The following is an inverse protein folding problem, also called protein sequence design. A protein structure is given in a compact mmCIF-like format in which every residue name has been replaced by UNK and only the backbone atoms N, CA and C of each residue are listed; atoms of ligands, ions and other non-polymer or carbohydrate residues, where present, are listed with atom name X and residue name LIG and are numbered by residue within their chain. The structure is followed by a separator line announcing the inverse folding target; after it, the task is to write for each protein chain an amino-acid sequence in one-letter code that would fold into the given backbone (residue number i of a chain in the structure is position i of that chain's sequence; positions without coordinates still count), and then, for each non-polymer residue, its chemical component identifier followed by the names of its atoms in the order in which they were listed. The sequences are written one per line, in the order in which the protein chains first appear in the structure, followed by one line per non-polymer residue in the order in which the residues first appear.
data_IF_131387437912
#
_entry.id   IF_131387437912
#
_cell.length_a   1.000
_cell.length_b   1.000
_cell.length_c   1.000
_cell.angle_alpha   90.00
_cell.angle_beta   90.00
_cell.angle_gamma   90.00
#
_symmetry.space_group_name_H-M   'P 1'
#
loop_
_entity.id
_entity.type
_entity.pdbx_description
1 polymer ?
#
# COMPACT_ATOMS: atom_id res chain seq x y z
N UNK A 1 -29.14 3.41 -7.20
CA UNK A 1 -27.85 3.15 -6.63
C UNK A 1 -27.60 1.99 -6.00
N UNK A 2 -26.24 2.35 -6.68
CA UNK A 2 -25.66 0.59 -6.18
C UNK A 2 -25.41 0.52 -4.67
N UNK A 3 -25.59 -0.85 -4.36
CA UNK A 3 -25.10 -1.34 -2.94
C UNK A 3 -24.03 -2.11 -2.28
N UNK A 4 -23.59 -2.11 -1.11
CA UNK A 4 -22.68 -2.67 -0.66
C UNK A 4 -22.67 -3.01 0.36
N UNK A 5 -21.99 -4.20 0.95
CA UNK A 5 -21.81 -4.50 2.41
C UNK A 5 -21.12 -5.11 2.69
N UNK A 6 -20.31 -4.62 3.85
CA UNK A 6 -18.95 -5.12 4.13
C UNK A 6 -18.76 -6.22 5.53
N UNK A 7 -18.36 -7.27 5.54
CA UNK A 7 -18.46 -8.48 6.30
C UNK A 7 -16.93 -8.21 6.77
N UNK A 8 -16.75 -7.58 7.88
CA UNK A 8 -15.41 -7.27 8.68
C UNK A 8 -15.17 -6.22 8.53
N UNK A 9 -15.56 -4.94 8.47
CA UNK A 9 -15.71 -3.85 7.95
C UNK A 9 -14.55 -2.92 8.93
N UNK A 10 -14.66 -3.86 10.46
CA UNK A 10 -13.20 -2.93 11.25
C UNK A 10 -11.71 -2.49 10.64
N UNK A 11 -11.36 -3.52 9.53
CA UNK A 11 -10.08 -3.60 9.39
C UNK A 11 -9.54 -2.12 8.79
N UNK A 12 -8.89 -1.93 9.15
CA UNK A 12 -8.07 -0.52 7.88
C UNK A 12 -8.33 -0.61 6.98
N UNK A 13 -7.62 -1.33 5.84
CA UNK A 13 -7.92 -1.42 4.65
C UNK A 13 -9.56 -1.68 4.00
N UNK A 14 -10.07 -2.59 4.58
CA UNK A 14 -11.56 -2.50 5.09
C UNK A 14 -12.51 -1.16 4.66
N UNK A 15 -12.13 -0.59 5.84
CA UNK A 15 -13.12 0.79 6.43
C UNK A 15 -12.59 1.75 5.33
N UNK A 16 -10.95 1.36 5.03
CA UNK A 16 -11.03 2.88 3.73
C UNK A 16 -11.37 2.44 2.87
N UNK A 17 -11.72 1.35 1.89
CA UNK A 17 -11.94 1.01 0.66
C UNK A 17 -13.80 1.49 0.81
N UNK A 18 -14.36 0.77 2.21
CA UNK A 18 -15.88 1.32 2.33
C UNK A 18 -15.82 2.91 2.20
N UNK A 19 -15.16 3.98 2.77
CA UNK A 19 -14.99 5.09 2.36
C UNK A 19 -14.74 5.60 1.28
N UNK A 20 -14.02 4.78 0.51
CA UNK A 20 -13.60 5.17 -0.96
C UNK A 20 -14.79 5.24 -2.08
N UNK A 21 -15.57 3.70 -1.52
CA UNK A 21 -16.98 3.63 -2.44
C UNK A 21 -17.91 4.32 -2.18
N UNK A 22 -18.27 4.59 -0.71
CA UNK A 22 -18.90 5.46 -0.36
C UNK A 22 -18.84 7.07 -1.60
N UNK A 23 -17.62 7.40 -1.24
CA UNK A 23 -17.48 8.91 -2.17
C UNK A 23 -17.13 8.77 -3.36
N UNK A 24 -17.87 7.93 -4.40
CA UNK A 24 -18.49 7.67 -5.56
C UNK A 24 -19.82 7.42 -5.78
N UNK A 25 -20.63 7.16 -4.92
CA UNK A 25 -22.21 7.46 -4.29
C UNK A 25 -22.53 5.56 -4.33
N UNK A 26 -21.76 4.92 -3.89
CA UNK A 26 -22.26 3.75 -3.19
C UNK A 26 -22.83 3.88 -2.22
N UNK A 27 -24.15 3.10 -2.08
CA UNK A 27 -24.54 2.79 -0.43
C UNK A 27 -24.03 1.63 0.10
N UNK A 28 -23.68 2.34 1.43
CA UNK A 28 -22.10 1.19 2.01
C UNK A 28 -23.06 0.95 3.09
N UNK A 29 -22.88 -0.38 3.86
CA UNK A 29 -23.38 -1.05 4.96
C UNK A 29 -22.01 -1.98 5.19
N UNK A 30 -22.06 -2.13 6.56
CA UNK A 30 -21.09 -3.35 6.99
C UNK A 30 -21.39 -3.80 8.61
N UNK A 31 -20.81 -4.85 8.68
CA UNK A 31 -20.68 -5.40 10.05
C UNK A 31 -18.96 -5.69 10.39
N UNK A 32 -19.18 -6.16 11.86
CA UNK A 32 -17.57 -6.42 12.63
C UNK A 32 -18.71 -6.70 13.88
N UNK A 33 -17.48 -7.73 14.61
CA UNK A 33 -17.74 -8.34 16.03
C UNK A 33 -17.52 -6.80 17.07
N UNK A 34 -16.57 -6.38 17.04
CA UNK A 34 -16.24 -5.35 17.60
C UNK A 34 -15.14 -4.24 16.56
N UNK A 35 -15.52 -2.97 16.71
CA UNK A 35 -14.56 -2.01 15.96
C UNK A 35 -13.84 -1.46 16.97
N UNK A 36 -12.72 -1.27 16.99
CA UNK A 36 -11.58 -0.45 17.82
C UNK A 36 -11.29 0.66 17.45
N UNK A 37 -10.69 1.85 17.81
CA UNK A 37 -9.89 2.98 17.78
C UNK A 37 -8.20 2.86 17.20
N UNK A 38 -7.90 3.33 15.78
CA UNK A 38 -8.99 4.50 15.38
C UNK A 38 -10.08 4.36 14.03
N UNK A 39 -10.26 3.28 14.16
CA UNK A 39 -11.29 2.75 12.65
C UNK A 39 -12.95 3.22 12.70
N UNK A 40 -13.14 2.84 14.52
CA UNK A 40 -14.17 3.77 15.35
C UNK A 40 -14.69 4.96 14.86
N UNK A 41 -13.55 5.92 15.00
CA UNK A 41 -13.80 7.39 14.67
C UNK A 41 -13.73 7.31 13.01
N UNK A 42 -12.77 6.58 11.82
CA UNK A 42 -12.72 7.01 11.23
C UNK A 42 -14.07 6.48 10.56
N UNK A 43 -14.46 5.53 10.74
CA UNK A 43 -15.82 5.63 10.08
C UNK A 43 -16.68 6.13 10.37
N UNK A 44 -16.94 6.50 11.60
CA UNK A 44 -18.07 8.00 11.97
C UNK A 44 -17.94 8.82 11.66
N UNK A 45 -16.32 9.59 11.18
CA UNK A 45 -16.20 10.93 10.25
C UNK A 45 -16.69 10.39 8.71
N UNK A 46 -16.86 9.13 8.10
CA UNK A 46 -17.36 8.88 7.19
C UNK A 46 -19.01 8.91 6.92
N UNK A 47 -19.25 9.01 8.14
CA UNK A 47 -21.07 8.95 8.14
C UNK A 47 -21.11 7.15 8.01
N UNK A 48 -20.13 6.27 8.15
CA UNK A 48 -20.83 4.88 8.02
C UNK A 48 -20.74 4.41 9.76
N UNK A 49 -22.49 3.67 9.32
CA UNK A 49 -22.61 3.18 10.66
C UNK A 49 -22.81 1.53 10.78
N UNK A 50 -21.59 1.05 11.06
CA UNK A 50 -21.56 -0.69 11.03
C UNK A 50 -22.55 -1.31 11.74
N UNK A 51 -23.16 -2.28 11.75
CA UNK A 51 -24.24 -2.87 12.87
C UNK A 51 -22.47 -3.71 13.48
N UNK A 52 -23.26 -3.54 14.66
CA UNK A 52 -22.56 -4.60 15.53
C UNK A 52 -22.61 -6.42 15.77
N UNK A 53 -21.88 -7.40 15.73
CA UNK A 53 -22.06 -8.11 15.35
C UNK A 53 -22.35 -8.66 14.06
N UNK A 54 -22.52 -9.68 13.63
CA UNK A 54 -23.10 -10.41 12.40
C UNK A 54 -24.30 -11.12 12.80
N UNK A 55 -25.40 -11.06 11.10
CA UNK A 55 -26.46 -11.46 10.96
C UNK A 55 -27.11 -11.69 9.58
N UNK A 56 -27.45 -12.34 9.41
CA UNK A 56 -27.81 -12.71 8.48
C UNK A 56 -28.74 -11.93 7.92
N UNK A 57 -29.79 -11.14 8.57
CA UNK A 57 -30.69 -10.04 8.51
C UNK A 57 -29.95 -8.51 7.59
N UNK A 58 -28.70 -8.39 8.30
CA UNK A 58 -27.95 -7.17 8.15
C UNK A 58 -27.84 -6.92 6.58
N UNK A 59 -27.75 -8.16 5.79
CA UNK A 59 -27.39 -8.26 4.92
C UNK A 59 -28.64 -8.10 3.45
N UNK A 60 -29.11 -7.36 3.00
CA UNK A 60 -30.81 -6.75 2.42
C UNK A 60 -30.17 -7.81 1.09
N UNK A 61 -31.49 -8.01 0.74
CA UNK A 61 -31.47 -8.94 -0.71
C UNK A 61 -31.62 -7.66 -1.72
N UNK A 62 -31.36 -6.56 -1.71
CA UNK A 62 -30.72 -5.66 -2.73
C UNK A 62 -29.41 -5.01 -2.57
N UNK A 63 -28.95 -6.05 -2.12
CA UNK A 63 -27.39 -5.54 -2.03
C UNK A 63 -26.67 -6.45 -3.52
N UNK A 64 -26.07 -5.29 -3.72
CA UNK A 64 -25.37 -5.65 -5.41
C UNK A 64 -24.25 -6.46 -5.17
N UNK A 65 -23.18 -6.47 -3.96
CA UNK A 65 -21.98 -7.13 -4.05
C UNK A 65 -21.72 -6.61 -2.05
N UNK A 66 -21.40 -8.25 -1.93
CA UNK A 66 -20.52 -8.42 -0.29
C UNK A 66 -19.08 -8.16 -0.71
N UNK A 67 -18.52 -7.53 0.10
CA UNK A 67 -17.17 -7.91 0.16
C UNK A 67 -16.82 -8.29 1.59
N UNK A 68 -15.70 -9.09 1.19
CA UNK A 68 -15.95 -9.84 2.22
C UNK A 68 -14.22 -9.99 3.24
N UNK A 69 -14.30 -9.74 4.33
CA UNK A 69 -12.78 -9.29 4.90
C UNK A 69 -11.81 -10.01 5.09
N UNK A 70 -10.89 -10.39 4.79
CA UNK A 70 -9.56 -11.72 4.99
C UNK A 70 -10.05 -12.10 6.25
N UNK A 71 -9.91 -11.80 7.24
CA UNK A 71 -10.26 -12.67 8.67
C UNK A 71 -11.96 -13.14 8.87
N UNK A 72 -12.88 -13.08 7.77
CA UNK A 72 -13.52 -13.54 7.48
C UNK A 72 -14.01 -15.36 6.96
N UNK A 73 -14.30 -16.43 7.70
CA UNK A 73 -14.44 -17.31 7.36
C UNK A 73 -15.26 -18.42 7.40
N UNK A 74 -15.63 -19.88 6.95
CA UNK A 74 -16.63 -20.30 7.18
C UNK A 74 -17.20 -20.62 8.32
N UNK A 75 -18.56 -20.55 8.77
CA UNK A 75 -19.15 -20.69 10.01
C UNK A 75 -19.80 -19.38 10.67
N UNK A 76 -19.02 -18.10 9.62
CA UNK A 76 -19.85 -16.57 10.18
C UNK A 76 -20.79 -16.22 9.56
N UNK A 77 -21.97 -16.12 9.87
CA UNK A 77 -23.39 -16.51 9.96
C UNK A 77 -23.79 -15.26 8.44
N UNK A 78 -22.91 -14.53 8.45
CA UNK A 78 -23.09 -13.20 7.23
C UNK A 78 -22.76 -14.24 5.83
N UNK A 79 -21.36 -14.51 5.79
CA UNK A 79 -20.65 -15.46 4.54
C UNK A 79 -22.00 -16.70 4.31
N UNK A 80 -22.28 -17.39 5.27
CA UNK A 80 -22.84 -18.37 5.24
C UNK A 80 -24.46 -18.48 4.92
N UNK A 81 -25.20 -16.94 4.87
CA UNK A 81 -26.05 -16.32 4.25
C UNK A 81 -25.82 -16.11 3.07
N UNK A 82 -25.12 -15.35 2.73
CA UNK A 82 -24.45 -15.05 1.34
C UNK A 82 -24.27 -16.04 0.25
N UNK A 83 -23.73 -17.35 0.52
CA UNK A 83 -23.45 -18.39 -0.17
C UNK A 83 -24.91 -19.37 -0.35
N UNK A 84 -25.80 -19.22 0.93
CA UNK A 84 -26.76 -20.02 1.08
C UNK A 84 -27.77 -19.15 -0.18
N UNK A 85 -28.18 -17.76 -0.32
CA UNK A 85 -28.76 -17.08 -0.94
C UNK A 85 -28.08 -16.85 -2.66
N UNK A 86 -26.63 -17.55 -2.66
CA UNK A 86 -26.23 -16.95 -4.04
C UNK A 86 -25.91 -15.44 -4.45
N UNK A 87 -25.74 -14.84 -3.28
CA UNK A 87 -25.60 -13.80 -3.73
C UNK A 87 -23.98 -12.86 -3.98
N UNK A 88 -23.83 -11.95 -5.27
CA UNK A 88 -22.28 -11.47 -5.65
C UNK A 88 -21.70 -11.25 -4.53
N UNK A 89 -20.45 -11.92 -4.18
CA UNK A 89 -19.36 -11.11 -3.52
C UNK A 89 -18.05 -11.50 -3.97
N UNK A 90 -17.11 -10.54 -3.58
CA UNK A 90 -16.09 -10.41 -3.71
C UNK A 90 -14.75 -10.18 -2.73
N UNK A 91 -13.78 -10.26 -2.74
CA UNK A 91 -12.54 -9.74 -1.76
C UNK A 91 -12.45 -8.41 -1.65
N UNK A 92 -11.78 -7.34 -0.62
CA UNK A 92 -11.24 -6.37 -1.07
C UNK A 92 -10.36 -6.22 -2.14
N UNK A 93 -9.18 -6.72 -2.56
CA UNK A 93 -8.48 -6.51 -3.43
C UNK A 93 -9.38 -6.49 -4.70
N UNK A 94 -10.16 -7.78 -5.29
CA UNK A 94 -10.77 -7.87 -5.96
C UNK A 94 -11.44 -6.31 -6.64
N UNK A 95 -12.58 -5.64 -4.99
CA UNK A 95 -13.21 -4.48 -5.01
C UNK A 95 -12.53 -3.86 -5.83
N UNK A 96 -11.18 -3.41 -4.90
CA UNK A 96 -10.01 -2.52 -5.20
C UNK A 96 -9.83 -2.72 -6.64
N UNK A 97 -9.50 -3.56 -7.61
CA UNK A 97 -9.16 -3.45 -8.98
C UNK A 97 -10.45 -3.19 -9.94
N UNK A 98 -11.43 -3.84 -9.52
CA UNK A 98 -12.72 -2.86 -10.51
C UNK A 98 -13.15 -1.82 -10.44
N UNK A 99 -13.43 -1.06 -8.90
CA UNK A 99 -14.01 0.12 -8.99
C UNK A 99 -12.59 1.46 -9.41
N UNK A 100 -11.01 0.71 -8.57
CA UNK A 100 -10.63 1.94 -9.19
C UNK A 100 -9.21 1.82 -9.82
N UNK A 101 -8.57 0.02 -10.18
CA UNK A 101 -7.37 0.20 -10.95
C UNK A 101 -7.35 0.36 -12.12
N UNK A 102 -8.55 -0.01 -12.81
CA UNK A 102 -8.77 -0.13 -14.27
C UNK A 102 -8.77 0.65 -15.27
N UNK A 103 -8.87 2.27 -14.65
CA UNK A 103 -8.75 2.98 -15.21
C UNK A 103 -7.77 3.96 -14.80
N UNK A 104 -6.26 3.53 -13.77
CA UNK A 104 -5.31 4.15 -13.54
C UNK A 104 -4.16 3.57 -13.56
N UNK A 105 -3.04 4.37 -13.35
CA UNK A 105 -1.57 3.63 -13.41
C UNK A 105 -1.03 3.40 -12.49
N UNK A 106 -1.22 2.04 -11.91
CA UNK A 106 -1.03 1.28 -10.73
C UNK A 106 0.48 1.25 -10.15
N UNK A 107 0.44 2.19 -9.27
CA UNK A 107 1.86 1.90 -8.99
C UNK A 107 2.09 1.34 -7.37
N UNK A 108 2.52 -0.07 -7.11
CA UNK A 108 2.36 -1.20 -6.38
C UNK A 108 3.58 -0.77 -5.74
N UNK A 109 3.56 -1.05 -4.29
CA UNK A 109 4.50 -0.79 -3.54
C UNK A 109 4.62 -1.74 -2.45
N UNK A 110 5.49 -2.87 -2.84
CA UNK A 110 5.57 -4.53 -2.05
C UNK A 110 7.16 -4.84 -1.29
N UNK A 111 7.08 -6.17 -1.00
CA UNK A 111 8.13 -6.31 -0.08
C UNK A 111 7.83 -6.56 1.16
N UNK A 112 8.61 -7.40 1.92
CA UNK A 112 8.54 -7.97 3.35
C UNK A 112 8.19 -6.77 4.52
N UNK A 113 8.71 -5.28 3.94
CA UNK A 113 9.38 -4.41 5.00
C UNK A 113 9.44 -3.17 4.04
N UNK A 114 9.08 -1.81 4.88
CA UNK A 114 9.47 -0.77 4.15
C UNK A 114 8.11 -0.06 3.13
N UNK A 115 6.96 -1.37 3.01
CA UNK A 115 5.51 -0.85 1.97
C UNK A 115 5.13 0.66 2.56
N UNK A 116 4.24 0.72 3.58
CA UNK A 116 3.29 1.52 3.84
C UNK A 116 4.35 3.04 3.69
N UNK A 117 5.33 3.02 4.60
CA UNK A 117 6.63 4.63 4.44
C UNK A 117 6.55 4.48 2.68
N UNK A 118 7.29 3.54 2.39
CA UNK A 118 6.88 4.00 1.01
C UNK A 118 5.94 4.67 -0.07
N UNK A 119 4.93 3.65 -0.25
CA UNK A 119 3.70 4.57 -0.65
C UNK A 119 2.80 5.56 0.17
N UNK A 120 3.37 5.49 0.92
CA UNK A 120 3.14 7.23 1.56
C UNK A 120 3.91 8.08 1.34
N UNK A 121 4.78 8.04 1.20
CA UNK A 121 5.98 9.08 1.04
C UNK A 121 5.98 9.41 -1.17
N UNK A 122 5.66 8.16 -1.88
CA UNK A 122 5.28 7.77 -2.95
C UNK A 122 4.25 9.03 -3.47
N UNK A 123 3.05 8.88 -2.90
CA UNK A 123 1.90 9.37 -2.60
C UNK A 123 2.07 11.29 -2.46
N UNK A 124 2.85 11.16 -1.61
CA UNK A 124 3.17 12.62 -1.17
C UNK A 124 3.90 13.25 -1.94
N UNK A 125 5.16 12.21 -2.55
CA UNK A 125 6.18 13.16 -3.35
C UNK A 125 5.06 13.33 -4.67
N UNK A 126 4.46 12.94 -5.21
CA UNK A 126 3.20 13.27 -6.70
C UNK A 126 2.24 13.95 -5.94
N UNK A 127 1.63 14.22 -4.97
CA UNK A 127 0.46 15.22 -4.46
C UNK A 127 1.63 16.77 -4.17
N UNK A 128 2.89 16.44 -3.92
CA UNK A 128 3.74 17.96 -3.47
C UNK A 128 3.82 18.33 -4.85
N UNK A 129 4.36 17.32 -6.26
CA UNK A 129 4.49 17.60 -7.34
C UNK A 129 3.00 17.94 -8.56
N UNK A 130 2.01 18.32 -7.89
CA UNK A 130 0.71 18.51 -8.25
C UNK A 130 0.28 17.50 -9.08
N UNK A 131 0.53 15.73 -8.98
CA UNK A 131 -0.20 15.10 -10.26
C UNK A 131 -1.41 14.82 -9.02
N UNK A 132 -1.83 14.88 -8.42
CA UNK A 132 -3.52 14.42 -7.52
C UNK A 132 -3.43 13.11 -7.86
N UNK A 133 -2.65 11.96 -6.93
CA UNK A 133 -2.72 10.49 -7.21
C UNK A 133 -3.91 10.38 -6.23
N UNK A 134 -4.37 8.81 -6.97
CA UNK A 134 -5.16 7.91 -5.66
C UNK A 134 -4.33 7.27 -4.40
N UNK A 135 -4.45 7.16 -3.09
CA UNK A 135 -3.45 6.56 -2.54
C UNK A 135 -4.44 5.26 -1.79
N UNK A 136 -3.83 4.11 -1.60
CA UNK A 136 -4.38 3.43 -0.60
C UNK A 136 -3.24 2.55 0.34
N UNK A 137 -3.32 2.93 1.61
CA UNK A 137 -2.23 2.15 2.42
C UNK A 137 -2.47 1.50 4.39
N UNK A 138 -1.62 1.00 4.58
CA UNK A 138 -2.29 -0.22 5.69
C UNK A 138 -1.55 0.56 6.50
N UNK A 139 -1.58 2.22 7.00
CA UNK A 139 -1.69 3.06 8.17
C UNK A 139 -1.91 4.80 7.84
N UNK A 140 -1.91 5.58 8.85
CA UNK A 140 -2.44 6.57 7.98
C UNK A 140 -1.13 7.83 8.26
N UNK A 141 -0.88 7.72 6.78
CA UNK A 141 0.25 9.24 6.42
C UNK A 141 -0.30 10.43 6.98
N UNK A 142 0.85 10.78 7.57
CA UNK A 142 0.52 12.16 8.41
C UNK A 142 0.67 12.98 7.80
N UNK A 143 0.99 13.17 6.49
CA UNK A 143 0.38 14.51 5.84
C UNK A 143 -0.72 14.54 4.67
N UNK A 144 -1.48 13.14 5.26
CA UNK A 144 -2.88 13.03 4.26
C UNK A 144 -3.94 13.06 5.52
N UNK A 145 -3.24 12.76 7.30
CA UNK A 145 -4.22 12.41 8.07
C UNK A 145 -4.90 11.22 7.32
N UNK A 146 -4.74 10.45 6.80
CA UNK A 146 -5.80 9.18 6.08
C UNK A 146 -4.95 8.30 5.91
N UNK A 147 -5.62 7.24 5.52
CA UNK A 147 -5.15 5.79 5.06
C UNK A 147 -5.32 5.84 3.91
N UNK A 148 -6.24 6.43 3.01
CA UNK A 148 -6.67 6.59 1.66
C UNK A 148 -6.64 8.12 0.81
N UNK A 149 -6.79 8.21 -0.42
CA UNK A 149 -7.03 9.76 -0.95
C UNK A 149 -7.48 9.32 -2.56
N UNK A 150 -8.63 9.81 -2.82
CA UNK A 150 -8.70 9.61 -3.89
C UNK A 150 -8.67 11.02 -4.65
N UNK A 151 -7.05 11.01 -5.86
CA UNK A 151 -7.38 12.17 -6.34
C UNK A 151 -7.64 11.96 -7.93
N UNK A 152 -7.90 13.03 -8.57
CA UNK A 152 -8.71 13.21 -10.20
C UNK A 152 -7.09 12.83 -11.16
N UNK A 153 -5.80 12.71 -10.51
CA UNK A 153 -4.79 12.33 -11.51
C UNK A 153 -4.58 10.78 -11.28
N UNK A 154 -3.73 10.41 -12.59
CA UNK A 154 -3.63 9.29 -13.40
C UNK A 154 -3.34 8.12 -12.51
N UNK A 155 -2.50 8.64 -11.62
CA UNK A 155 -1.71 7.19 -10.78
C UNK A 155 -2.96 7.30 -9.43
N UNK A 156 -2.37 5.92 -8.94
CA UNK A 156 -2.88 5.30 -7.87
C UNK A 156 -1.69 4.65 -7.10
N UNK A 157 -1.06 5.19 -5.94
CA UNK A 157 -0.35 4.38 -5.03
C UNK A 157 -1.34 3.36 -4.04
N UNK A 158 -0.47 2.31 -4.48
CA UNK A 158 -1.20 1.22 -3.24
C UNK A 158 0.27 0.43 -2.69
N UNK A 159 -0.49 -0.46 -1.15
CA UNK A 159 0.46 -1.21 -0.92
C UNK A 159 0.56 -2.22 -1.34
N UNK A 160 1.46 -3.06 -1.51
CA UNK A 160 1.43 -4.14 -2.35
C UNK A 160 1.64 -5.53 -1.06
N UNK A 161 0.32 -5.91 -0.26
CA UNK A 161 0.57 -6.90 0.78
C UNK A 161 0.16 -8.26 0.12
N UNK A 162 1.62 -8.83 0.49
CA UNK A 162 1.65 -10.27 0.39
C UNK A 162 0.76 -11.37 1.16
N UNK A 163 -0.20 -10.65 1.91
CA UNK A 163 -1.66 -11.70 2.42
C UNK A 163 -2.52 -12.12 1.62
N UNK A 164 -2.71 -13.31 1.86
CA UNK A 164 -3.73 -14.05 0.62
C UNK A 164 -5.24 -12.79 0.93
N UNK A 165 -6.01 -12.96 -0.24
CA UNK A 165 -6.83 -12.09 -0.27
C UNK A 165 -8.34 -12.22 0.60
N UNK A 166 -8.55 -13.44 0.58
CA UNK A 166 -9.69 -14.02 1.90
C UNK A 166 -10.15 -15.21 1.54
N UNK A 167 -11.05 -15.97 2.30
CA UNK A 167 -11.41 -17.21 2.42
C UNK A 167 -11.22 -18.23 0.94
N UNK A 168 -11.89 -17.75 0.48
CA UNK A 168 -12.12 -18.51 -0.91
C UNK A 168 -10.85 -18.06 -2.08
N UNK A 169 -9.82 -17.32 -1.42
CA UNK A 169 -8.51 -16.68 -2.66
C UNK A 169 -7.26 -16.53 -1.79
N UNK A 170 -6.77 -17.61 -1.57
CA UNK A 170 -5.32 -17.83 -1.15
C UNK A 170 -4.47 -17.44 -1.11
N UNK A 171 -4.36 -16.61 -2.34
CA UNK A 171 -3.42 -16.14 -3.21
C UNK A 171 -3.08 -14.26 -2.89
N UNK A 172 -1.66 -14.00 -2.64
CA UNK A 172 -1.13 -12.49 -2.16
C UNK A 172 -2.47 -11.36 -2.77
N UNK A 173 -2.54 -10.68 -2.10
CA UNK A 173 -3.79 -9.39 -2.77
C UNK A 173 -2.85 -8.50 -3.52
N UNK A 174 -1.13 -8.10 -3.49
CA UNK A 174 -0.91 -7.69 -4.87
C UNK A 174 -1.20 -8.37 -6.30
N UNK A 175 -1.50 -9.66 -6.44
CA UNK A 175 -2.05 -10.51 -7.23
C UNK A 175 -3.17 -10.28 -8.48
N UNK A 176 -4.24 -9.08 -7.43
CA UNK A 176 -5.42 -8.00 -8.12
C UNK A 176 -4.69 -7.19 -8.21
N UNK A 177 -3.66 -6.42 -8.28
CA UNK A 177 -3.64 -4.51 -8.44
C UNK A 177 -2.95 -4.40 -9.45
N UNK A 178 -3.29 -4.74 -11.05
CA UNK A 178 -2.54 -4.54 -12.08
C UNK A 178 -1.14 -3.70 -12.44
N UNK A 179 0.02 -4.34 -11.69
CA UNK A 179 0.99 -3.30 -11.65
C UNK A 179 1.18 -2.65 -13.08
N UNK A 180 1.56 -1.43 -13.08
CA UNK A 180 2.35 -0.40 -14.32
C UNK A 180 3.75 -0.22 -13.36
N UNK A 181 3.99 -0.29 -12.30
CA UNK A 181 4.72 0.30 -11.77
C UNK A 181 5.07 -0.77 -10.79
N UNK A 182 5.68 -1.55 -10.35
CA UNK A 182 5.91 -2.55 -9.11
C UNK A 182 7.53 -2.70 -7.96
N UNK A 183 7.12 -1.78 -7.01
CA UNK A 183 8.53 -1.52 -5.96
C UNK A 183 8.44 -3.29 -5.25
N UNK A 184 9.69 -3.58 -5.46
CA UNK A 184 9.80 -4.90 -4.55
C UNK A 184 11.46 -4.60 -3.59
N UNK A 185 11.12 -4.05 -2.22
CA UNK A 185 12.54 -3.81 -1.84
C UNK A 185 13.01 -4.73 -0.94
N UNK A 186 12.11 -5.81 -0.34
CA UNK A 186 12.86 -6.63 -0.04
C UNK A 186 12.09 -7.90 0.07
N UNK A 187 12.35 -9.24 0.03
CA UNK A 187 12.01 -10.30 0.51
C UNK A 187 12.77 -11.27 0.97
N UNK A 188 11.92 -11.76 2.40
CA UNK A 188 11.93 -12.48 3.72
C UNK A 188 10.98 -13.49 3.79
N UNK A 189 11.30 -14.36 4.73
CA UNK A 189 10.14 -15.46 5.29
C UNK A 189 9.92 -14.60 6.22
N UNK A 190 8.43 -13.93 5.98
CA UNK A 190 7.63 -13.54 6.86
C UNK A 190 6.15 -14.48 6.72
N UNK A 191 5.17 -14.33 7.47
CA UNK A 191 4.06 -14.52 7.97
C UNK A 191 3.87 -16.56 7.39
N UNK A 192 4.43 -17.00 8.49
CA UNK A 192 4.30 -18.20 8.27
C UNK A 192 2.86 -19.04 8.98
N UNK A 193 1.72 -18.38 8.92
CA UNK A 193 0.32 -18.74 8.91
C UNK A 193 -0.22 -18.69 7.60
N UNK A 194 0.42 -18.05 6.77
CA UNK A 194 -0.05 -18.06 4.99
C UNK A 194 1.23 -19.13 4.41
N UNK A 195 2.35 -19.25 4.40
CA UNK A 195 2.94 -19.57 3.52
C UNK A 195 3.67 -20.66 4.05
N UNK A 196 3.72 -21.83 3.56
CA UNK A 196 4.65 -23.23 3.87
C UNK A 196 5.90 -23.26 4.64
N UNK A 197 6.53 -21.94 3.35
CA UNK A 197 8.14 -21.94 3.69
C UNK A 197 8.75 -20.79 2.66
N UNK A 198 9.65 -20.47 2.68
CA UNK A 198 10.31 -19.47 1.45
C UNK A 198 10.21 -19.49 0.06
N UNK A 199 9.71 -20.61 -0.30
CA UNK A 199 9.54 -20.63 -1.92
C UNK A 199 8.39 -20.59 -2.25
N UNK A 200 7.19 -20.57 -0.89
CA UNK A 200 5.82 -20.12 -1.40
C UNK A 200 5.51 -18.63 -1.32
N UNK A 201 6.77 -18.09 -0.58
CA UNK A 201 7.06 -16.40 -0.70
C UNK A 201 7.73 -15.76 -1.97
N UNK A 202 8.55 -16.37 -2.27
CA UNK A 202 9.40 -16.41 -3.57
C UNK A 202 8.44 -16.59 -5.17
N UNK A 203 7.72 -17.66 -5.22
CA UNK A 203 6.25 -17.89 -6.27
C UNK A 203 5.46 -16.56 -5.99
N UNK A 204 4.95 -16.12 -4.71
CA UNK A 204 3.96 -15.06 -4.76
C UNK A 204 4.79 -13.54 -5.64
N UNK A 205 6.04 -13.53 -5.12
CA UNK A 205 6.64 -12.50 -5.92
C UNK A 205 6.89 -12.59 -7.08
N UNK A 206 7.72 -13.87 -7.53
CA UNK A 206 7.40 -14.22 -9.17
C UNK A 206 6.41 -13.64 -9.90
N UNK A 207 5.51 -14.45 -9.47
CA UNK A 207 3.45 -14.16 -9.96
C UNK A 207 3.20 -12.83 -10.00
N UNK A 208 3.94 -11.83 -9.26
CA UNK A 208 3.52 -10.60 -9.03
C UNK A 208 4.26 -9.72 -10.41
N UNK A 209 5.60 -10.04 -10.31
CA UNK A 209 6.35 -9.53 -11.68
C UNK A 209 6.27 -9.88 -12.81
N UNK A 210 5.55 -10.91 -13.12
CA UNK A 210 5.08 -11.75 -14.28
C UNK A 210 4.38 -10.67 -14.50
N UNK A 211 3.01 -9.78 -13.75
CA UNK A 211 1.82 -9.01 -14.09
C UNK A 211 2.18 -7.82 -14.69
N UNK A 212 3.46 -7.69 -14.51
CA UNK A 212 3.92 -5.88 -15.29
C UNK A 212 3.59 -5.82 -16.77
N UNK A 213 3.20 -5.08 -17.37
CA UNK A 213 3.09 -5.05 -18.97
C UNK A 213 4.94 -4.76 -19.40
N UNK A 214 5.04 -4.59 -20.82
CA UNK A 214 6.42 -4.34 -21.31
C UNK A 214 6.20 -3.23 -21.02
N UNK A 215 5.94 -2.21 -21.16
CA UNK A 215 5.75 -0.99 -21.18
C UNK A 215 6.12 -0.40 -19.43
N UNK A 216 6.03 -1.55 -18.31
CA UNK A 216 5.97 -0.95 -17.14
C UNK A 216 7.44 -0.68 -16.44
N UNK A 217 7.30 -0.84 -15.18
CA UNK A 217 8.76 -1.10 -14.38
C UNK A 217 8.84 -1.45 -12.79
N UNK A 218 9.94 -2.23 -13.32
CA UNK A 218 10.10 -3.03 -11.76
C UNK A 218 11.42 -2.23 -11.03
N UNK A 219 11.06 -1.86 -10.24
CA UNK A 219 11.74 -1.01 -8.97
C UNK A 219 12.69 -2.48 -7.85
N UNK A 220 13.67 -2.46 -8.00
CA UNK A 220 14.55 -3.78 -6.96
C UNK A 220 15.22 -3.23 -5.89
N UNK A 221 15.11 -4.08 -4.62
CA UNK A 221 15.98 -3.21 -3.71
C UNK A 221 17.43 -3.89 -3.57
N UNK A 222 18.31 -3.40 -4.24
CA UNK A 222 19.61 -3.56 -4.53
C UNK A 222 20.43 -4.42 -3.04
N UNK A 223 19.47 -4.19 -1.90
CA UNK A 223 20.50 -4.46 -0.48
C UNK A 223 19.98 -5.66 -1.00
N UNK A 224 18.84 -6.83 -0.99
CA UNK A 224 18.45 -7.53 -0.84
C UNK A 224 18.41 -8.66 -2.14
N UNK A 225 19.52 -9.90 -2.05
CA UNK A 225 19.83 -10.71 -2.89
C UNK A 225 18.09 -11.28 -3.29
N UNK A 226 17.65 -11.52 -2.27
CA UNK A 226 16.16 -12.31 -3.20
C UNK A 226 15.57 -10.79 -3.93
N UNK A 227 15.11 -10.49 -4.00
CA UNK A 227 14.41 -9.23 -4.12
C UNK A 227 15.40 -8.93 -5.35
N UNK A 228 16.47 -8.99 -6.05
CA UNK A 228 17.40 -9.05 -6.98
C UNK A 228 17.46 -10.11 -7.73
N UNK A 229 17.12 -11.43 -6.91
CA UNK A 229 16.67 -12.59 -8.13
C UNK A 229 15.62 -12.41 -9.12
N UNK A 230 14.78 -11.76 -8.59
CA UNK A 230 13.36 -11.53 -9.57
C UNK A 230 13.52 -10.80 -11.20
N UNK A 231 14.27 -10.15 -11.41
CA UNK A 231 14.42 -9.27 -12.00
C UNK A 231 14.83 -10.71 -13.54
N UNK A 232 15.38 -11.74 -13.61
CA UNK A 232 15.01 -12.70 -14.89
C UNK A 232 13.50 -12.90 -15.32
N UNK A 233 12.34 -12.59 -14.22
CA UNK A 233 11.19 -12.87 -14.37
C UNK A 233 10.94 -11.54 -15.27
N UNK A 234 11.62 -10.35 -15.27
CA UNK A 234 10.48 -9.38 -15.33
C UNK A 234 10.17 -8.74 -16.86
N UNK A 235 9.68 -8.45 -17.42
CA UNK A 235 8.92 -8.22 -18.77
C UNK A 235 9.13 -6.99 -19.37
N UNK A 236 9.58 -6.08 -18.57
CA UNK A 236 10.06 -4.66 -18.67
C UNK A 236 11.66 -4.12 -17.95
N UNK A 237 11.61 -2.82 -18.02
CA UNK A 237 12.37 -2.13 -17.54
C UNK A 237 12.66 -2.30 -16.36
N UNK A 238 13.87 -2.92 -15.65
CA UNK A 238 14.26 -2.40 -14.65
C UNK A 238 15.38 -1.86 -14.08
N UNK A 239 15.03 -0.89 -12.65
CA UNK A 239 16.32 -0.31 -11.95
C UNK A 239 16.20 -0.76 -10.73
N UNK A 240 17.19 -0.57 -10.30
CA UNK A 240 17.69 -1.05 -8.52
C UNK A 240 18.01 0.16 -7.63
N UNK A 241 17.40 0.38 -6.40
CA UNK A 241 17.91 0.98 -5.58
C UNK A 241 18.33 0.67 -4.22
N UNK A 242 19.17 1.10 -3.44
CA UNK A 242 19.78 0.87 -2.46
C UNK A 242 20.74 1.40 -1.92
N UNK A 243 21.69 1.42 -1.41
CA UNK A 243 22.72 1.86 -0.36
C UNK A 243 24.05 1.14 -0.72
N UNK A 244 24.05 0.04 -1.45
CA UNK A 244 25.15 -0.66 -2.64
C UNK A 244 25.27 1.12 -3.58
N UNK A 245 26.43 1.27 -3.77
CA UNK A 245 26.98 1.98 -5.30
C UNK A 245 26.82 1.45 -6.62
N UNK A 246 26.11 0.10 -6.39
CA UNK A 246 25.93 -0.65 -7.63
C UNK A 246 25.12 -0.35 -8.55
N UNK A 247 23.80 0.46 -7.27
CA UNK A 247 22.53 0.41 -7.91
C UNK A 247 22.21 1.72 -8.78
N UNK A 248 21.17 1.36 -9.27
CA UNK A 248 21.02 2.39 -10.45
C UNK A 248 20.46 4.02 -9.76
N UNK A 249 19.62 3.68 -8.45
CA UNK A 249 19.07 4.43 -7.48
C UNK A 249 19.92 4.88 -5.90
N UNK A 250 20.96 4.94 -5.85
CA UNK A 250 21.79 5.06 -4.73
C UNK A 250 22.30 6.26 -4.22
N UNK A 251 22.08 5.97 -2.59
CA UNK A 251 22.35 7.00 -1.75
C UNK A 251 23.70 6.70 -1.06
N UNK A 252 24.59 8.16 -0.88
CA UNK A 252 25.83 8.58 -0.58
C UNK A 252 25.79 9.79 0.37
N UNK A 253 27.04 9.82 1.03
CA UNK A 253 27.17 10.60 2.17
C UNK A 253 26.06 10.63 3.42
N UNK A 254 25.78 9.47 3.61
CA UNK A 254 24.28 9.70 4.68
C UNK A 254 25.15 10.16 6.24
N UNK A 255 24.20 11.49 6.75
CA UNK A 255 24.41 11.77 8.11
C UNK A 255 23.32 11.82 8.60
N UNK A 256 23.15 11.48 10.03
CA UNK A 256 22.26 11.51 10.59
C UNK A 256 22.50 12.40 12.00
N UNK A 257 21.21 13.37 11.94
CA UNK A 257 21.36 14.34 12.77
C UNK A 257 20.01 13.45 14.15
N UNK A 258 19.79 14.66 14.87
CA UNK A 258 18.51 13.90 16.03
C UNK A 258 17.34 13.78 15.58
N UNK A 259 17.17 14.25 14.67
CA UNK A 259 15.42 14.30 13.99
C UNK A 259 15.16 13.80 12.00
N UNK A 260 16.65 13.83 11.52
CA UNK A 260 16.67 14.07 10.11
C UNK A 260 17.89 12.98 9.58
N UNK A 261 17.74 12.85 8.37
CA UNK A 261 18.97 12.15 7.46
C UNK A 261 19.33 12.52 6.51
N UNK A 262 19.81 13.61 6.13
CA UNK A 262 20.88 14.02 5.04
C UNK A 262 21.26 13.33 4.11
N UNK A 263 21.16 13.02 2.54
CA UNK A 263 22.09 12.19 1.65
C UNK A 263 21.94 12.63 0.43
N UNK A 264 22.67 12.45 -0.25
CA UNK A 264 23.36 12.47 -1.81
C UNK A 264 22.53 11.34 -2.53
N UNK A 265 21.82 11.60 -3.53
CA UNK A 265 21.06 10.43 -4.08
C UNK A 265 21.99 10.51 -5.79
N UNK A 266 22.24 9.59 -6.58
CA UNK A 266 23.07 8.97 -7.51
C UNK A 266 22.26 8.52 -8.09
N UNK A 267 21.56 8.75 -9.76
CA UNK A 267 21.06 7.95 -10.98
C UNK A 267 21.78 7.72 -11.73
N UNK A 268 22.09 6.34 -11.88
CA UNK A 268 23.40 5.43 -12.65
C UNK A 268 24.50 5.76 -12.37
N UNK A 269 24.92 6.38 -11.11
CA UNK A 269 26.68 6.93 -11.10
C UNK A 269 26.70 8.40 -11.13
N UNK A 270 25.72 8.84 -11.57
CA UNK A 270 26.19 10.04 -11.73
C UNK A 270 25.07 11.24 -10.42
N UNK A 271 25.56 12.35 -9.68
CA UNK A 271 24.91 13.20 -9.11
C UNK A 271 23.57 13.42 -9.82
N UNK A 272 22.31 13.21 -8.59
CA UNK A 272 21.10 13.27 -9.03
C UNK A 272 20.37 14.83 -8.17
N UNK A 273 20.80 14.64 -6.71
CA UNK A 273 19.71 15.47 -5.59
C UNK A 273 20.56 15.15 -4.44
N UNK A 274 20.55 16.21 -3.50
CA UNK A 274 21.11 16.33 -2.05
C UNK A 274 19.70 16.50 -1.64
N UNK A 275 19.13 16.11 -0.30
CA UNK A 275 18.27 15.99 0.53
C UNK A 275 18.24 16.20 1.70
N UNK A 276 16.92 15.80 2.42
CA UNK A 276 17.28 15.92 3.89
C UNK A 276 15.73 15.03 4.53
N UNK A 277 15.89 14.35 4.91
CA UNK A 277 14.17 13.40 5.49
C UNK A 277 14.09 13.82 6.65
N UNK A 278 12.86 14.03 6.93
CA UNK A 278 12.62 14.28 8.76
C UNK A 278 12.19 12.59 9.34
N UNK A 279 13.38 12.05 8.78
CA UNK A 279 13.20 10.57 9.65
C UNK A 279 14.28 9.75 9.57
N UNK A 280 14.58 8.89 10.73
CA UNK A 280 15.69 8.19 10.65
C UNK A 280 15.91 7.19 10.21
N UNK A 281 17.29 6.53 10.31
CA UNK A 281 17.50 5.46 9.75
C UNK A 281 17.82 5.11 8.18
N UNK A 282 18.69 4.23 7.93
CA UNK A 282 19.21 3.77 6.32
C UNK A 282 18.09 3.01 6.09
N UNK A 283 17.11 2.33 6.44
CA UNK A 283 15.75 1.74 6.08
C UNK A 283 14.73 2.70 5.50
N UNK A 284 14.69 4.12 5.73
CA UNK A 284 13.97 5.33 5.59
C UNK A 284 14.71 5.63 4.46
N UNK A 285 15.74 5.62 4.19
CA UNK A 285 16.63 6.02 3.36
C UNK A 285 16.64 5.38 1.39
N UNK A 286 16.42 4.09 1.82
CA UNK A 286 15.94 3.04 1.61
C UNK A 286 14.73 3.33 0.38
N UNK A 287 13.69 3.68 1.48
CA UNK A 287 12.33 4.25 1.46
C UNK A 287 12.08 4.97 0.12
N UNK A 288 12.92 5.60 0.47
CA UNK A 288 13.18 7.70 -0.01
C UNK A 288 13.63 7.30 -0.99
N UNK A 289 14.76 6.45 -1.78
CA UNK A 289 15.10 6.28 -2.65
C UNK A 289 13.95 5.52 -4.22
N UNK A 290 12.96 4.57 -3.48
CA UNK A 290 12.63 3.86 -4.02
C UNK A 290 10.98 5.14 -4.52
N UNK A 291 10.70 5.58 -3.59
CA UNK A 291 9.85 7.17 -3.69
C UNK A 291 10.13 8.16 -5.10
N UNK A 292 11.28 8.03 -4.82
CA UNK A 292 12.78 8.87 -5.91
C UNK A 292 12.00 8.59 -7.41
N UNK A 293 12.69 6.89 -7.43
CA UNK A 293 12.54 6.61 -8.29
C UNK A 293 11.07 6.23 -9.11
N UNK A 294 10.20 6.02 -8.43
CA UNK A 294 8.95 5.89 -8.87
C UNK A 294 8.43 7.47 -9.42
N UNK A 295 8.54 8.17 -8.27
CA UNK A 295 8.23 9.85 -8.48
C UNK A 295 9.07 10.24 -9.96
N UNK A 296 10.21 10.13 -10.20
CA UNK A 296 10.65 10.15 -11.55
C UNK A 296 10.43 9.93 -12.64
N UNK A 297 9.91 8.57 -12.24
CA UNK A 297 9.35 8.18 -13.69
C UNK A 297 7.99 8.66 -14.05
N UNK A 298 7.32 9.32 -13.03
CA UNK A 298 6.05 9.95 -13.47
C UNK A 298 6.90 11.52 -14.04
N UNK A 299 7.80 11.91 -14.14
CA UNK A 299 8.54 13.22 -14.33
C UNK A 299 8.32 14.20 -13.95
N UNK A 300 8.34 14.24 -12.46
CA UNK A 300 9.04 14.91 -11.13
C UNK A 300 10.27 15.39 -11.21
N UNK A 301 11.13 16.83 -11.37
CA UNK A 301 12.52 17.05 -11.22
C UNK A 301 12.67 16.86 -9.98
N UNK A 302 14.22 17.04 -9.97
CA UNK A 302 15.07 17.07 -8.48
C UNK A 302 14.65 18.07 -7.48
N UNK A 303 14.28 19.24 -7.90
CA UNK A 303 14.11 19.95 -6.80
C UNK A 303 12.35 19.79 -6.24
N UNK A 304 11.66 19.84 -7.02
CA UNK A 304 10.49 18.86 -6.54
C UNK A 304 10.41 18.35 -5.66
N UNK A 305 11.01 17.06 -5.95
CA UNK A 305 11.55 15.82 -5.65
C UNK A 305 12.02 16.29 -3.71
N UNK A 306 13.32 16.76 -4.01
CA UNK A 306 13.73 17.28 -2.58
C UNK A 306 13.33 18.09 -1.68
N UNK A 307 11.98 19.20 -2.38
CA UNK A 307 11.42 19.99 -1.31
C UNK A 307 10.19 19.11 -0.27
N UNK A 308 9.70 18.15 -2.04
CA UNK A 308 8.92 17.29 -1.22
C UNK A 308 9.23 16.43 -0.49
N UNK A 309 10.58 16.00 -0.20
CA UNK A 309 10.96 14.95 0.65
C UNK A 309 11.20 15.58 2.09
N UNK A 310 11.73 17.02 2.36
CA UNK A 310 11.89 17.88 2.95
C UNK A 310 10.38 17.77 4.17
N UNK A 311 9.46 17.95 3.17
CA UNK A 311 8.21 18.34 4.21
C UNK A 311 7.54 17.10 4.60
N UNK A 312 7.65 15.74 4.10
CA UNK A 312 7.76 14.33 4.02
C UNK A 312 7.52 13.99 6.16
N UNK A 313 5.95 13.84 6.71
CA UNK A 313 5.91 13.80 7.99
C UNK A 313 5.91 12.21 8.42
N UNK A 314 6.27 11.56 7.55
CA UNK A 314 6.11 9.86 8.22
C UNK A 314 4.62 9.62 7.66
N UNK A 315 4.64 7.97 9.02
CA UNK A 315 3.44 7.13 9.30
C UNK A 315 3.07 7.18 10.16
N UNK A 316 1.84 7.41 11.03
CA UNK A 316 1.77 7.48 12.76
C UNK A 316 1.73 5.84 12.97
N UNK A 317 2.33 5.74 13.77
CA UNK A 317 3.02 4.41 14.75
C UNK A 317 3.66 3.27 13.86
N UNK A 318 4.82 4.34 12.61
CA UNK A 318 5.71 3.65 12.35
C UNK A 318 6.96 4.49 12.72
N UNK A 319 7.62 3.95 13.70
CA UNK A 319 8.71 4.88 14.87
C UNK A 319 8.37 6.02 15.17
N UNK A 320 7.25 6.72 15.25
CA UNK A 320 7.19 8.30 15.64
C UNK A 320 7.27 8.40 17.20
N UNK A 321 7.78 9.67 17.30
CA UNK A 321 8.30 10.17 18.41
C UNK A 321 7.38 10.22 19.04
N UNK A 322 6.70 10.37 20.15
CA UNK A 322 6.12 10.13 21.14
C UNK A 322 5.87 11.38 22.25
N UNK A 323 7.45 11.41 22.68
CA UNK A 323 7.91 12.11 23.45
C UNK A 323 9.37 12.19 23.80
N UNK A 324 10.13 13.20 24.20
CA UNK A 324 11.32 13.12 25.17
C UNK A 324 11.13 13.73 26.69
N UNK A 325 11.54 12.27 27.62
CA UNK A 325 11.45 12.84 29.13
C UNK A 325 12.91 12.42 29.73
N UNK A 326 13.54 13.58 30.01
CA UNK A 326 14.75 12.95 30.77
C UNK A 326 15.77 13.04 29.36
N UNK A 327 15.74 13.29 28.43
CA UNK A 327 16.58 13.10 27.50
C UNK A 327 16.42 11.71 26.84
N UNK A 328 15.76 11.06 26.92
CA UNK A 328 15.52 9.79 26.21
C UNK A 328 14.29 10.07 25.81
N UNK A 329 14.04 9.29 24.09
CA UNK A 329 13.07 9.78 22.81
C UNK A 329 12.55 8.22 22.91
#
# INVERSE_FOLDING_TARGET
MRRMHFVGIGGTAMASLAAMVKRQGVAVTGSDLEIYSPMKEFLAAEDIKPFRGFSAEQISDECDLVVIGNAISRGNVELEAVLNRRMQYASLPEVIRNEFLWQKRSLVIAGTHGKTTTAAMTAWLLTFGKHDPSMLVGGVASNFCSSYRLGSGPDFVIEGDEYDSAFFDKTAKFLKYLPNVAVIGNVEFDHADIYTDFEAVRTAFKRFVMLLPANGLLLLGADNPEALSLQQFAPCRVETFGLSRKADWCASQIVQSQDSTAFQVRRHGVPFMSTTLQLLGHYNVRNALAAIAVASDTGLVPGTLNEGLRAFRGVRRRLEVRGTIKGIT
#
